data_IF_398402597391
#
_entry.id   IF_398402597391
#
_cell.length_a   1.000
_cell.length_b   1.000
_cell.length_c   1.000
_cell.angle_alpha   90.00
_cell.angle_beta   90.00
_cell.angle_gamma   90.00
#
_symmetry.space_group_name_H-M   'P 1'
#
loop_
_entity.id
_entity.type
_entity.pdbx_description
1 polymer ?
#
# COMPACT_ATOMS: atom_id res chain seq x y z
N UNK A 1 -38.17 -52.37 -13.31
CA UNK A 1 -37.88 -51.31 -13.82
C UNK A 1 -37.73 -49.81 -13.39
N UNK A 2 -37.44 -49.68 -11.82
CA UNK A 2 -37.59 -48.57 -11.26
C UNK A 2 -36.13 -48.36 -10.40
N UNK A 3 -35.22 -48.83 -10.17
CA UNK A 3 -34.04 -48.78 -9.56
C UNK A 3 -32.87 -47.71 -9.77
N UNK A 4 -32.96 -47.55 -11.51
CA UNK A 4 -31.95 -46.77 -12.37
C UNK A 4 -32.33 -45.50 -12.46
N UNK A 5 -33.77 -45.20 -12.01
CA UNK A 5 -34.41 -44.00 -12.10
C UNK A 5 -34.41 -43.08 -10.61
N UNK A 6 -34.10 -44.01 -9.67
CA UNK A 6 -33.84 -43.59 -8.52
C UNK A 6 -32.16 -42.86 -7.99
N UNK A 7 -31.49 -43.89 -8.50
CA UNK A 7 -30.05 -43.65 -8.53
C UNK A 7 -29.46 -42.13 -9.00
N UNK A 8 -30.14 -41.99 -10.24
CA UNK A 8 -30.15 -40.76 -10.97
C UNK A 8 -30.45 -39.68 -10.30
N UNK A 9 -31.42 -39.85 -9.70
CA UNK A 9 -32.32 -38.50 -8.68
C UNK A 9 -31.95 -38.35 -7.67
N UNK A 10 -30.89 -39.29 -6.62
CA UNK A 10 -30.17 -39.10 -5.60
C UNK A 10 -28.94 -38.45 -5.69
N UNK A 11 -27.79 -38.55 -7.12
CA UNK A 11 -27.10 -37.65 -7.48
C UNK A 11 -27.06 -36.75 -7.65
N UNK A 12 -27.96 -36.03 -8.49
CA UNK A 12 -28.49 -34.75 -9.15
C UNK A 12 -28.89 -33.99 -7.98
N UNK A 13 -29.70 -34.36 -6.79
CA UNK A 13 -29.74 -33.91 -5.33
C UNK A 13 -28.77 -33.85 -4.80
N UNK A 14 -28.05 -34.59 -4.20
CA UNK A 14 -26.77 -34.69 -3.77
C UNK A 14 -25.85 -33.79 -4.82
N UNK A 15 -25.85 -33.68 -5.66
CA UNK A 15 -24.66 -32.59 -6.65
C UNK A 15 -24.95 -30.92 -6.46
N UNK A 16 -26.70 -30.89 -6.35
CA UNK A 16 -27.49 -29.99 -6.07
C UNK A 16 -26.99 -29.79 -4.51
N UNK A 17 -27.20 -30.26 -3.39
CA UNK A 17 -26.80 -30.47 -2.09
C UNK A 17 -25.23 -29.69 -1.99
N UNK A 18 -24.53 -30.04 -2.59
CA UNK A 18 -22.68 -29.87 -2.55
C UNK A 18 -22.81 -28.43 -2.87
N UNK A 19 -23.94 -28.16 -4.12
CA UNK A 19 -23.24 -26.86 -4.78
C UNK A 19 -23.99 -25.69 -3.87
N UNK A 20 -25.30 -25.86 -3.25
CA UNK A 20 -25.87 -25.30 -2.23
C UNK A 20 -24.96 -24.70 -1.18
N UNK A 21 -24.34 -25.98 -0.84
CA UNK A 21 -23.73 -25.57 0.42
C UNK A 21 -22.51 -25.28 0.22
N UNK A 22 -21.67 -25.02 -1.02
CA UNK A 22 -20.73 -24.47 -1.63
C UNK A 22 -20.89 -22.81 -1.99
N UNK A 23 -22.24 -22.18 -2.40
CA UNK A 23 -22.26 -21.30 -2.52
C UNK A 23 -22.60 -20.39 -0.95
N UNK A 24 -23.05 -21.21 -0.24
CA UNK A 24 -23.57 -20.94 1.29
C UNK A 24 -22.05 -20.42 1.98
N UNK A 25 -21.20 -21.45 2.08
CA UNK A 25 -19.58 -21.31 1.97
C UNK A 25 -19.19 -20.23 1.88
N UNK A 26 -18.85 -19.75 0.42
CA UNK A 26 -18.73 -18.79 0.06
C UNK A 26 -19.45 -17.17 0.45
N UNK A 27 -20.55 -17.16 0.61
CA UNK A 27 -21.60 -16.03 1.25
C UNK A 27 -21.02 -15.90 2.72
N UNK A 28 -20.77 -17.10 3.41
CA UNK A 28 -20.01 -16.61 4.65
C UNK A 28 -19.45 -16.43 4.67
N UNK A 29 -18.40 -16.80 4.09
CA UNK A 29 -17.00 -16.48 3.82
C UNK A 29 -16.91 -14.84 3.82
N UNK A 30 -17.37 -14.53 2.91
CA UNK A 30 -17.40 -13.04 2.29
C UNK A 30 -18.08 -12.17 3.34
N UNK A 31 -18.88 -12.69 3.98
CA UNK A 31 -19.79 -11.91 5.17
C UNK A 31 -19.06 -11.80 6.41
N UNK A 32 -18.52 -13.07 6.66
CA UNK A 32 -17.33 -13.15 8.05
C UNK A 32 -16.27 -12.14 7.63
N UNK A 33 -15.41 -11.79 6.10
CA UNK A 33 -14.43 -11.16 5.95
C UNK A 33 -14.62 -9.82 6.02
N UNK A 34 -16.06 -9.51 5.78
CA UNK A 34 -16.69 -7.91 5.84
C UNK A 34 -17.31 -7.66 7.54
N UNK A 35 -17.51 -8.65 8.22
CA UNK A 35 -17.69 -7.81 9.15
C UNK A 35 -16.44 -8.05 10.42
N UNK A 36 -15.47 -8.84 10.24
CA UNK A 36 -13.99 -8.72 11.37
C UNK A 36 -13.04 -7.68 10.88
N UNK A 37 -13.18 -6.68 9.67
CA UNK A 37 -12.19 -5.47 9.35
C UNK A 37 -13.57 -4.81 8.63
N UNK A 38 -13.57 -3.32 8.87
CA UNK A 38 -14.39 -2.50 8.00
C UNK A 38 -13.14 -2.20 6.99
N UNK A 39 -12.56 -2.90 6.53
CA UNK A 39 -11.43 -2.34 5.10
C UNK A 39 -12.22 -3.11 4.23
N UNK A 40 -13.16 -2.42 3.29
CA UNK A 40 -13.31 -2.26 1.72
C UNK A 40 -12.15 -2.59 0.77
N UNK A 41 -12.16 -3.71 0.44
CA UNK A 41 -11.13 -4.93 -0.23
C UNK A 41 -11.61 -4.50 -1.69
N UNK A 42 -12.59 -3.49 -2.28
CA UNK A 42 -13.29 -2.75 -3.35
C UNK A 42 -12.54 -1.44 -3.46
N UNK A 43 -11.51 -0.79 -3.12
CA UNK A 43 -11.33 0.66 -3.24
C UNK A 43 -9.50 0.34 -3.43
N UNK A 44 -8.97 -1.07 -3.44
CA UNK A 44 -7.98 -1.25 -4.06
C UNK A 44 -7.30 -0.85 -5.95
N UNK A 45 -8.31 0.26 -6.45
CA UNK A 45 -8.25 0.16 -7.50
C UNK A 45 -7.20 1.23 -8.02
N UNK A 46 -5.77 0.24 -8.53
CA UNK A 46 -4.55 0.93 -9.00
C UNK A 46 -3.95 1.99 -8.26
N UNK A 47 -3.61 2.34 -7.42
CA UNK A 47 -3.05 3.67 -6.95
C UNK A 47 -1.63 3.38 -6.58
N UNK A 48 -0.89 4.48 -6.73
CA UNK A 48 0.70 3.63 -6.46
C UNK A 48 0.71 3.49 -4.98
N UNK A 49 0.99 2.14 -4.57
CA UNK A 49 1.26 1.78 -3.56
C UNK A 49 2.28 2.39 -2.86
N UNK A 50 1.62 2.82 -1.65
CA UNK A 50 2.67 3.32 -0.10
C UNK A 50 2.36 2.18 0.72
N UNK A 51 4.14 1.77 0.81
CA UNK A 51 4.17 1.23 1.44
C UNK A 51 4.75 1.45 2.75
N UNK A 52 4.54 1.72 4.19
CA UNK A 52 4.80 2.34 5.94
C UNK A 52 6.00 0.59 6.10
N UNK A 53 7.15 0.82 6.37
CA UNK A 53 8.11 0.07 6.79
C UNK A 53 8.92 0.93 8.25
N UNK A 54 9.03 -0.39 9.04
CA UNK A 54 10.03 -0.17 10.26
C UNK A 54 8.83 0.59 11.39
N UNK A 55 9.48 1.74 12.06
CA UNK A 55 8.54 1.24 13.58
C UNK A 55 7.35 2.26 13.72
N UNK A 56 7.16 2.83 12.51
CA UNK A 56 6.05 3.21 12.38
C UNK A 56 5.18 2.89 10.63
N UNK A 57 4.33 2.31 11.23
CA UNK A 57 3.46 1.76 9.83
C UNK A 57 2.04 2.37 9.97
N UNK A 58 0.98 2.20 8.45
CA UNK A 58 0.26 3.07 8.37
C UNK A 58 -0.82 3.69 9.58
N UNK A 59 -1.08 2.61 10.49
CA UNK A 59 -2.10 3.00 11.56
C UNK A 59 -1.52 3.85 12.63
N UNK A 60 -0.46 4.54 13.09
CA UNK A 60 0.66 5.42 13.55
C UNK A 60 0.10 7.04 12.92
N UNK A 61 -0.64 7.02 11.67
CA UNK A 61 -0.95 7.67 10.98
C UNK A 61 -2.17 8.22 11.17
N UNK A 62 -2.43 9.62 10.70
CA UNK A 62 -4.01 9.72 11.05
C UNK A 62 -3.89 9.82 9.69
N UNK A 63 -5.88 9.62 9.23
CA UNK A 63 -6.05 9.52 8.25
C UNK A 63 -5.88 10.35 7.41
N UNK A 64 -5.66 11.99 7.76
CA UNK A 64 -5.70 13.14 6.78
C UNK A 64 -4.62 13.29 6.10
N UNK A 65 -3.26 12.45 7.23
CA UNK A 65 -1.95 12.24 7.00
C UNK A 65 -2.09 11.26 5.38
N UNK A 66 -2.53 10.58 5.63
CA UNK A 66 -2.30 9.16 4.53
C UNK A 66 -2.82 9.80 3.36
N UNK A 67 -4.09 10.49 3.44
CA UNK A 67 -4.51 11.26 2.20
C UNK A 67 -4.13 12.26 1.47
N UNK A 68 -3.27 13.26 2.37
CA UNK A 68 -2.29 14.14 2.00
C UNK A 68 -1.00 13.22 0.84
N UNK A 69 -0.92 12.20 1.52
CA UNK A 69 0.13 11.43 0.92
C UNK A 69 -0.28 10.52 -0.17
N UNK A 70 -1.58 10.10 -0.21
CA UNK A 70 -2.30 9.55 -1.61
C UNK A 70 -2.74 10.40 -2.68
N UNK A 71 -2.80 11.62 -2.16
CA UNK A 71 -3.57 13.26 -2.57
C UNK A 71 -2.01 13.18 -3.44
N UNK A 72 -1.32 13.73 -3.28
CA UNK A 72 0.40 13.71 -4.05
C UNK A 72 0.61 12.58 -4.90
N UNK A 73 0.22 11.81 -4.59
CA UNK A 73 0.62 10.15 -5.46
C UNK A 73 -0.36 10.12 -7.03
N UNK A 74 -1.84 10.37 -6.74
CA UNK A 74 -2.98 10.73 -7.63
C UNK A 74 -2.49 11.39 -8.67
N UNK A 75 -1.63 12.54 -8.77
CA UNK A 75 -0.82 13.17 -9.70
C UNK A 75 -0.11 12.67 -10.44
N UNK A 76 0.51 11.63 -10.25
CA UNK A 76 2.39 11.67 -10.67
C UNK A 76 1.74 10.14 -10.89
N UNK A 77 0.29 9.22 -10.56
CA UNK A 77 0.35 7.33 -10.55
C UNK A 77 1.21 7.25 -11.97
N UNK A 78 1.13 8.28 -13.39
CA UNK A 78 1.83 8.04 -14.26
C UNK A 78 3.04 7.40 -14.37
N UNK A 79 4.21 7.84 -13.28
CA UNK A 79 5.48 7.96 -13.05
C UNK A 79 6.10 7.42 -12.12
N UNK A 80 4.84 7.10 -10.72
CA UNK A 80 5.95 6.38 -9.76
C UNK A 80 4.82 5.36 -9.57
N UNK A 81 5.14 3.97 -9.60
CA UNK A 81 5.05 2.88 -9.28
C UNK A 81 5.13 2.75 -7.58
N UNK A 82 5.83 2.71 -6.90
CA UNK A 82 5.86 2.13 -5.50
C UNK A 82 6.68 3.17 -5.10
N UNK A 83 6.33 3.09 -3.71
CA UNK A 83 6.48 4.26 -2.52
C UNK A 83 6.79 3.12 -1.52
N UNK A 84 8.22 2.99 -0.66
CA UNK A 84 8.16 2.65 0.56
C UNK A 84 8.97 3.62 0.87
N UNK A 85 8.41 4.15 2.31
CA UNK A 85 8.46 4.98 3.88
C UNK A 85 9.02 4.37 4.70
N UNK A 86 10.20 4.27 4.94
CA UNK A 86 10.81 3.55 6.00
C UNK A 86 11.23 4.58 7.24
N UNK A 87 10.85 3.96 8.36
CA UNK A 87 10.90 5.68 9.54
C UNK A 87 11.79 3.95 10.86
N UNK A 88 12.00 5.00 11.65
CA UNK A 88 12.60 4.48 12.69
C UNK A 88 13.36 5.85 13.86
N UNK A 89 12.64 5.06 15.27
CA UNK A 89 12.68 5.90 16.12
C UNK A 89 14.36 5.66 16.77
N UNK A 90 14.83 7.06 17.57
CA UNK A 90 15.67 6.86 18.11
C UNK A 90 15.86 5.72 19.39
N UNK A 91 14.57 6.02 20.14
CA UNK A 91 13.92 5.07 21.33
C UNK A 91 12.80 4.15 20.88
N UNK A 92 13.05 3.27 20.71
CA UNK A 92 11.88 2.39 20.55
C UNK A 92 11.05 1.79 21.47
N UNK A 93 11.56 2.19 22.93
CA UNK A 93 10.76 1.70 24.24
C UNK A 93 9.68 3.21 24.39
N UNK A 94 10.08 4.36 24.12
CA UNK A 94 9.32 5.54 24.88
C UNK A 94 8.00 5.66 23.27
N UNK A 95 6.74 6.15 24.16
CA UNK A 95 5.96 6.33 23.07
C UNK A 95 5.94 7.59 22.20
N UNK A 96 5.78 7.15 20.90
CA UNK A 96 5.71 8.57 19.77
C UNK A 96 4.64 9.58 20.54
N UNK A 97 5.39 10.46 20.25
CA UNK A 97 4.65 11.98 20.59
C UNK A 97 4.64 13.31 19.34
N UNK A 98 3.97 13.91 19.04
CA UNK A 98 4.07 14.85 17.98
C UNK A 98 5.58 15.45 17.70
N UNK A 99 6.52 15.25 19.07
CA UNK A 99 7.85 16.05 19.22
C UNK A 99 8.72 15.07 19.29
N UNK A 100 8.19 13.99 19.29
CA UNK A 100 9.29 12.69 18.81
C UNK A 100 10.29 12.97 17.92
N UNK A 101 11.47 12.77 17.58
CA UNK A 101 12.41 12.91 16.63
C UNK A 101 12.69 11.74 15.74
N UNK A 102 12.05 11.71 14.60
CA UNK A 102 11.51 9.94 14.15
C UNK A 102 13.01 10.14 12.53
N UNK A 103 13.75 9.13 12.57
CA UNK A 103 14.42 8.91 11.48
C UNK A 103 13.82 8.52 10.34
N UNK A 104 14.17 8.76 8.89
CA UNK A 104 13.28 8.36 7.75
C UNK A 104 13.91 8.53 6.58
N UNK A 105 13.60 7.37 5.38
CA UNK A 105 13.97 6.72 4.74
C UNK A 105 13.01 6.94 3.31
N UNK A 106 13.11 7.12 2.20
CA UNK A 106 12.04 7.16 1.66
C UNK A 106 13.03 6.21 -0.09
N UNK A 107 11.63 5.16 -0.23
CA UNK A 107 11.97 4.45 -1.84
C UNK A 107 11.62 4.45 -2.67
N UNK A 108 11.49 4.98 -4.05
CA UNK A 108 10.71 4.99 -5.04
C UNK A 108 11.01 4.14 -5.77
N UNK A 109 10.53 3.58 -6.23
CA UNK A 109 10.41 2.70 -7.70
C UNK A 109 9.37 3.78 -8.68
N UNK A 110 9.83 4.06 -9.55
CA UNK A 110 8.95 4.57 -10.87
C UNK A 110 8.87 3.66 -11.90
N UNK A 111 7.63 3.31 -12.82
CA UNK A 111 7.22 2.67 -13.93
C UNK A 111 8.08 2.20 -14.87
N UNK A 112 9.24 2.90 -14.80
CA UNK A 112 10.34 2.56 -15.97
C UNK A 112 11.40 1.96 -15.42
N UNK A 113 11.21 0.92 -14.16
CA UNK A 113 12.52 0.08 -13.64
C UNK A 113 13.58 1.71 -12.53
N UNK A 114 13.23 2.55 -12.99
CA UNK A 114 14.05 3.83 -11.89
C UNK A 114 14.15 3.45 -10.84
N UNK A 115 15.02 3.71 -10.19
CA UNK A 115 14.50 3.69 -8.48
C UNK A 115 15.94 5.24 -7.73
N UNK A 116 15.00 5.17 -6.84
CA UNK A 116 15.61 6.42 -6.25
C UNK A 116 15.27 6.03 -4.15
N UNK A 117 16.59 6.51 -4.07
CA UNK A 117 16.50 6.33 -2.38
C UNK A 117 16.94 7.81 -2.08
N UNK A 118 16.59 7.64 -0.45
CA UNK A 118 16.21 9.03 -0.03
C UNK A 118 17.62 9.00 1.22
N UNK A 119 19.02 9.38 1.03
CA UNK A 119 19.62 9.47 2.35
C UNK A 119 18.70 9.57 3.61
N UNK A 120 18.97 8.54 4.87
CA UNK A 120 18.29 8.93 6.30
C UNK A 120 18.30 10.56 6.23
N UNK A 121 17.01 11.08 6.86
CA UNK A 121 16.59 12.20 7.51
C UNK A 121 15.52 12.18 9.01
N UNK A 122 16.04 13.27 9.34
CA UNK A 122 15.85 13.30 10.53
C UNK A 122 14.40 14.20 10.54
N UNK A 123 13.12 14.37 11.11
CA UNK A 123 11.99 15.60 11.39
C UNK A 123 10.99 14.70 12.44
N UNK A 124 10.62 15.91 13.10
CA UNK A 124 9.24 15.51 14.21
C UNK A 124 8.40 14.65 13.38
N UNK A 125 7.88 14.22 14.59
CA UNK A 125 6.82 13.38 14.40
C UNK A 125 5.57 14.37 13.40
N UNK A 126 5.06 15.45 14.00
CA UNK A 126 4.31 16.42 13.67
C UNK A 126 4.44 16.78 12.02
N UNK A 127 5.90 17.02 11.76
CA UNK A 127 6.27 17.35 10.26
C UNK A 127 6.35 16.40 9.78
N UNK A 128 6.21 15.11 9.88
CA UNK A 128 6.71 13.91 9.33
C UNK A 128 6.08 13.92 7.77
N UNK A 129 5.09 13.77 7.67
CA UNK A 129 4.12 14.00 6.27
C UNK A 129 4.67 14.84 5.54
N UNK A 130 4.18 16.33 6.39
CA UNK A 130 5.05 17.36 5.15
C UNK A 130 6.73 17.22 4.93
N UNK A 131 7.67 16.78 5.57
CA UNK A 131 8.47 16.04 5.37
C UNK A 131 9.02 14.93 4.37
N UNK A 132 8.50 14.19 4.52
CA UNK A 132 8.31 13.25 3.30
C UNK A 132 8.01 13.67 1.83
N UNK A 133 6.82 14.09 1.72
CA UNK A 133 6.44 15.09 0.37
C UNK A 133 7.29 16.03 0.03
N UNK A 134 7.87 16.75 0.86
CA UNK A 134 8.74 18.30 0.42
C UNK A 134 10.10 16.79 0.02
N UNK A 135 10.65 16.50 0.34
CA UNK A 135 11.92 15.27 -0.54
C UNK A 135 11.47 14.46 -1.59
N UNK A 136 10.12 13.89 -1.66
CA UNK A 136 9.49 13.15 -2.67
C UNK A 136 9.25 14.28 -4.04
N UNK A 137 8.94 15.15 -3.63
CA UNK A 137 8.92 16.35 -4.66
C UNK A 137 9.96 17.18 -4.97
N UNK A 138 11.46 16.99 -4.55
CA UNK A 138 12.14 17.54 -4.56
C UNK A 138 13.00 16.27 -5.65
N UNK A 139 13.01 15.57 -5.38
CA UNK A 139 13.47 14.16 -5.86
C UNK A 139 12.86 13.71 -7.38
N UNK A 140 11.38 13.37 -7.35
CA UNK A 140 10.50 13.62 -8.44
C UNK A 140 10.54 14.65 -9.24
N UNK A 141 11.18 15.61 -8.92
CA UNK A 141 11.22 17.31 -10.15
C UNK A 141 12.69 16.81 -10.16
N UNK A 142 13.78 16.39 -9.60
CA UNK A 142 15.20 16.24 -10.08
C UNK A 142 15.13 14.90 -11.30
N UNK A 143 14.37 13.76 -10.83
CA UNK A 143 14.27 12.57 -11.89
C UNK A 143 13.82 13.28 -13.31
N UNK A 144 12.59 14.18 -13.39
CA UNK A 144 11.81 14.44 -14.21
C UNK A 144 12.70 15.78 -15.15
N UNK A 145 14.10 16.40 -14.45
CA UNK A 145 14.82 16.71 -15.25
C UNK A 145 16.02 16.42 -16.09
N UNK A 146 16.38 14.71 -15.29
CA UNK A 146 17.37 14.46 -15.74
C UNK A 146 16.75 13.21 -17.14
N UNK A 147 15.37 13.16 -17.17
CA UNK A 147 14.81 12.55 -18.42
C UNK A 147 14.58 13.55 -19.25
N UNK A 148 14.63 14.71 -19.08
CA UNK A 148 14.75 15.69 -19.84
C UNK A 148 16.29 15.51 -20.83
N UNK A 149 17.40 15.64 -19.77
CA UNK A 149 18.49 15.77 -20.44
C UNK A 149 18.87 14.83 -20.77
N UNK A 150 18.28 13.30 -21.31
CA UNK A 150 18.39 12.59 -22.10
C UNK A 150 19.15 11.88 -21.53
N UNK A 151 19.54 11.62 -19.68
CA UNK A 151 20.57 10.74 -18.47
C UNK A 151 19.29 9.81 -18.38
N UNK A 152 19.87 8.50 -18.72
CA UNK A 152 18.99 7.10 -17.95
C UNK A 152 19.70 6.68 -16.99
N UNK A 153 19.76 7.26 -15.84
CA UNK A 153 20.51 6.28 -14.70
C UNK A 153 19.82 5.42 -14.38
N UNK A 154 19.99 4.08 -13.95
CA UNK A 154 19.54 3.06 -13.19
C UNK A 154 19.00 3.43 -11.73
N UNK A 155 20.02 4.11 -11.16
CA UNK A 155 19.74 4.63 -9.80
C UNK A 155 19.64 5.42 -9.22
N UNK A 156 19.32 6.66 -8.62
CA UNK A 156 19.81 7.73 -7.46
C UNK A 156 19.80 8.08 -6.06
N UNK A 157 20.68 8.47 -5.63
CA UNK A 157 20.36 8.51 -4.15
C UNK A 157 21.23 10.12 -4.03
N UNK A 158 19.77 10.56 -3.98
CA UNK A 158 19.83 12.43 -3.83
C UNK A 158 20.11 13.43 -2.68
N UNK A 159 21.71 12.77 -2.35
CA UNK A 159 21.88 13.62 -1.04
C UNK A 159 21.72 14.86 -0.89
N UNK A 160 21.07 15.49 -1.73
CA UNK A 160 20.58 17.46 -1.32
C UNK A 160 19.26 17.64 -0.79
#
# INVERSE_FOLDING_TARGET
MNRRRRNKAEEITRNLFFIAVAVLVVVVFFNLDIINKGESLFNRTAAADIKFSGDLGDKDYAEREIDRLRGYLKGRKKLIGEITIRTATEDSYRKVTPDTEILFEIRVVMRDGFTFTTPLRRSLRKNLPKSVLTKLDKDVRAYQTLKKEGKNPKTLINTM
#
